data_IF_436763791374
#
_entry.id   IF_436763791374
#
_cell.length_a   1.000
_cell.length_b   1.000
_cell.length_c   1.000
_cell.angle_alpha   90.00
_cell.angle_beta   90.00
_cell.angle_gamma   90.00
#
_symmetry.space_group_name_H-M   'P 1'
#
loop_
_entity.id
_entity.type
_entity.pdbx_description
1 polymer ?
#
# COMPACT_ATOMS: atom_id res chain seq x y z
N UNK A 1 12.78 -14.37 -0.83
CA UNK A 1 11.29 -14.43 -2.00
C UNK A 1 10.12 -15.07 -1.77
N UNK A 2 9.28 -14.54 -1.39
CA UNK A 2 8.13 -15.61 -1.73
C UNK A 2 7.25 -15.30 -2.30
N UNK A 3 6.38 -14.03 -2.98
CA UNK A 3 5.00 -13.27 -3.49
C UNK A 3 5.90 -11.87 -4.13
N UNK A 4 5.14 -12.33 -5.86
CA UNK A 4 5.14 -11.08 -6.36
C UNK A 4 4.23 -10.90 -7.33
N UNK A 5 3.61 -9.84 -7.72
CA UNK A 5 2.28 -9.48 -8.51
C UNK A 5 2.36 -8.04 -8.72
N UNK A 6 1.37 -7.74 -9.03
CA UNK A 6 0.50 -6.30 -9.65
C UNK A 6 -0.67 -6.05 -8.77
N UNK A 7 -0.78 -4.48 -8.24
CA UNK A 7 -2.01 -4.23 -7.76
C UNK A 7 -3.25 -4.18 -8.82
N UNK A 8 -4.21 -5.16 -8.48
CA UNK A 8 -5.38 -5.00 -9.20
C UNK A 8 -6.41 -3.99 -8.91
N UNK A 9 -7.36 -3.80 -9.75
CA UNK A 9 -8.68 -2.92 -9.58
C UNK A 9 -9.69 -3.44 -8.15
N UNK A 10 -9.50 -4.79 -7.70
CA UNK A 10 -10.56 -4.60 -6.46
C UNK A 10 -9.37 -4.21 -4.86
N UNK A 11 -8.25 -4.68 -5.47
CA UNK A 11 -7.09 -3.93 -4.36
C UNK A 11 -7.45 -2.76 -4.20
N UNK A 12 -7.41 -1.65 -5.35
CA UNK A 12 -7.38 -0.11 -5.45
C UNK A 12 -8.64 0.15 -4.74
N UNK A 13 -9.82 -0.52 -5.18
CA UNK A 13 -11.25 0.42 -4.88
C UNK A 13 -11.29 -0.11 -3.38
N UNK A 14 -10.85 -1.50 -2.53
CA UNK A 14 -10.82 -1.45 -1.47
C UNK A 14 -9.87 -0.78 -0.41
N UNK A 15 -8.74 -0.52 -0.54
CA UNK A 15 -7.92 -0.27 0.52
C UNK A 15 -7.77 1.51 0.17
N UNK A 16 -7.64 2.18 -0.91
CA UNK A 16 -7.98 3.25 -1.34
C UNK A 16 -6.56 3.72 -1.48
N UNK A 17 -5.63 3.01 -1.66
CA UNK A 17 -3.59 3.27 -1.15
C UNK A 17 -3.51 4.50 -2.49
N UNK A 18 -3.21 5.65 -1.78
CA UNK A 18 -3.08 6.68 -2.81
C UNK A 18 -1.52 6.82 -3.37
N UNK A 19 -0.68 5.77 -3.13
CA UNK A 19 0.88 5.73 -3.31
C UNK A 19 0.66 4.23 -4.18
N UNK A 20 0.16 4.02 -4.99
CA UNK A 20 -0.25 2.88 -5.89
C UNK A 20 -1.32 3.59 -7.02
N UNK A 21 -1.55 2.88 -7.71
CA UNK A 21 -2.17 2.42 -9.06
C UNK A 21 -1.95 0.97 -9.47
N UNK A 22 -3.23 1.16 -10.34
CA UNK A 22 -3.69 -0.54 -10.83
C UNK A 22 -2.98 -0.96 -12.00
N UNK A 23 -2.09 -2.25 -11.67
CA UNK A 23 -0.62 -2.47 -12.35
C UNK A 23 0.18 -2.08 -11.58
N UNK A 24 0.28 -1.19 -10.47
CA UNK A 24 1.65 -1.27 -9.70
C UNK A 24 2.18 -2.48 -9.61
N UNK A 25 3.59 -3.02 -9.58
CA UNK A 25 4.10 -4.59 -9.45
C UNK A 25 4.13 -4.17 -7.81
N UNK A 26 4.00 -5.47 -7.60
CA UNK A 26 4.53 -5.47 -6.01
C UNK A 26 5.64 -7.07 -5.66
N UNK A 27 6.56 -7.14 -4.40
CA UNK A 27 7.09 -7.82 -3.84
C UNK A 27 6.53 -7.92 -2.25
N UNK A 28 6.60 -9.61 -1.54
CA UNK A 28 6.18 -9.45 -0.29
C UNK A 28 7.61 -10.19 -0.04
N UNK A 29 8.36 -9.92 0.95
CA UNK A 29 9.38 -10.90 1.85
C UNK A 29 8.63 -11.14 3.29
N UNK A 30 9.61 -11.96 4.18
CA UNK A 30 9.14 -12.35 5.03
C UNK A 30 10.57 -12.75 6.05
N UNK A 31 10.31 -11.57 6.92
CA UNK A 31 11.26 -12.14 7.88
C UNK A 31 11.72 -13.46 8.63
N UNK A 32 12.53 -14.05 8.40
CA UNK A 32 13.16 -15.47 9.13
C UNK A 32 13.38 -15.79 10.63
N UNK A 33 13.44 -14.26 11.47
CA UNK A 33 13.43 -14.29 12.47
C UNK A 33 12.31 -14.66 13.02
N UNK A 34 12.31 -14.79 14.90
CA UNK A 34 10.99 -15.00 15.61
C UNK A 34 10.13 -14.37 15.51
N UNK A 35 9.98 -12.73 15.15
CA UNK A 35 9.27 -11.98 14.69
C UNK A 35 8.65 -11.86 13.72
N UNK A 36 7.51 -12.57 13.33
CA UNK A 36 7.06 -12.48 11.55
C UNK A 36 6.68 -11.34 11.08
N UNK A 37 7.45 -11.07 10.02
CA UNK A 37 7.37 -10.20 9.51
C UNK A 37 7.13 -9.93 8.34
N UNK A 38 5.88 -9.04 7.62
CA UNK A 38 6.24 -8.86 6.59
C UNK A 38 6.65 -7.26 5.59
N UNK A 39 7.67 -7.13 4.74
CA UNK A 39 7.99 -6.39 3.83
C UNK A 39 7.27 -6.50 2.44
N UNK A 40 6.73 -5.75 2.68
CA UNK A 40 6.00 -5.25 0.99
C UNK A 40 6.84 -4.30 0.54
N UNK A 41 7.36 -4.29 -1.27
CA UNK A 41 7.79 -3.37 -1.54
C UNK A 41 7.31 -3.29 -2.99
N UNK A 42 7.05 -1.79 -3.24
CA UNK A 42 6.02 -1.59 -4.62
C UNK A 42 6.70 -0.99 -5.73
N UNK A 43 6.15 -0.90 -6.75
CA UNK A 43 7.10 -0.53 -8.32
C UNK A 43 8.48 -0.99 -8.26
N UNK A 44 9.12 -0.67 -9.22
CA UNK A 44 10.39 -1.00 -9.61
C UNK A 44 11.51 -0.72 -8.44
N UNK A 45 11.49 -1.24 -7.47
CA UNK A 45 12.57 -0.86 -6.23
C UNK A 45 13.93 -1.83 -6.44
N UNK A 46 14.59 -1.47 -5.77
CA UNK A 46 15.83 -1.72 -5.84
C UNK A 46 15.80 -3.52 -4.74
N UNK A 47 14.76 -3.39 -3.96
CA UNK A 47 14.71 -4.39 -2.99
C UNK A 47 13.79 -5.44 -4.38
N UNK A 48 13.35 -5.28 -4.90
CA UNK A 48 12.01 -6.36 -5.75
C UNK A 48 13.36 -7.43 -6.11
N UNK A 49 14.41 -7.37 -6.63
CA UNK A 49 15.48 -8.35 -7.38
C UNK A 49 15.78 -9.09 -6.27
N UNK A 50 15.95 -8.94 -5.00
CA UNK A 50 16.91 -9.70 -3.85
C UNK A 50 15.95 -10.86 -3.36
N UNK A 51 16.94 -11.37 -3.32
CA UNK A 51 16.33 -13.28 -2.84
C UNK A 51 16.19 -12.86 -1.21
N UNK A 52 17.11 -12.15 -0.44
CA UNK A 52 17.41 -11.98 0.54
C UNK A 52 17.78 -10.26 1.29
N UNK A 53 17.28 -9.67 2.57
CA UNK A 53 17.30 -8.65 2.43
C UNK A 53 17.65 -8.14 3.92
N UNK A 54 18.66 -7.55 4.49
CA UNK A 54 18.81 -7.30 5.62
C UNK A 54 18.69 -5.97 5.67
N UNK A 55 17.92 -5.28 6.82
CA UNK A 55 18.04 -4.00 7.39
C UNK A 55 18.89 -3.24 8.51
N UNK A 56 19.30 -2.21 8.34
CA UNK A 56 20.02 -1.80 9.42
C UNK A 56 19.26 -0.94 10.36
N UNK A 57 19.36 -0.58 11.48
CA UNK A 57 18.97 0.56 12.29
C UNK A 57 19.02 1.84 11.30
N UNK A 58 20.21 2.20 10.79
CA UNK A 58 20.33 3.65 9.71
C UNK A 58 19.35 3.18 8.27
N UNK A 59 18.39 2.29 8.31
CA UNK A 59 17.62 2.06 6.94
C UNK A 59 18.60 1.62 5.73
N UNK A 60 19.60 0.88 5.59
CA UNK A 60 20.29 0.77 4.90
C UNK A 60 20.09 -0.81 4.96
N UNK A 61 19.60 -0.96 3.92
CA UNK A 61 19.48 -2.50 3.48
C UNK A 61 20.18 -3.20 2.30
N UNK A 62 20.91 -4.06 2.71
CA UNK A 62 21.91 -5.01 2.43
C UNK A 62 21.27 -6.02 1.40
N UNK A 63 21.82 -6.33 0.12
CA UNK A 63 21.21 -7.47 -0.75
C UNK A 63 22.36 -8.04 -1.06
N UNK A 64 21.84 -9.55 -1.04
CA UNK A 64 23.07 -10.37 -1.35
C UNK A 64 23.88 -10.18 -2.73
N UNK A 65 23.14 -9.61 -3.97
CA UNK A 65 23.84 -9.71 -5.40
C UNK A 65 24.40 -8.45 -5.79
N UNK A 66 23.80 -7.34 -4.79
CA UNK A 66 23.63 -5.61 -5.28
C UNK A 66 24.14 -4.72 -4.55
N UNK A 67 24.69 -4.89 -3.55
CA UNK A 67 25.18 -3.87 -2.36
C UNK A 67 24.20 -3.36 -1.39
N UNK A 68 24.76 -2.48 -1.10
CA UNK A 68 24.16 -1.56 -0.05
C UNK A 68 23.21 -0.32 -0.60
N UNK A 69 21.62 -0.01 -0.08
CA UNK A 69 20.38 0.41 -0.99
C UNK A 69 20.06 1.13 0.08
N UNK A 70 20.20 2.40 0.79
CA UNK A 70 19.23 3.26 1.56
C UNK A 70 18.30 3.46 1.29
N UNK A 71 17.35 3.18 2.57
CA UNK A 71 16.04 3.50 2.60
C UNK A 71 15.79 4.47 2.74
N UNK A 72 14.81 5.51 1.44
CA UNK A 72 14.55 6.59 2.47
C UNK A 72 13.57 6.44 3.59
N UNK A 73 13.48 6.92 5.00
CA UNK A 73 12.47 7.04 5.44
C UNK A 73 10.67 7.43 5.43
N UNK A 74 10.67 8.13 4.32
CA UNK A 74 9.81 8.81 3.86
C UNK A 74 8.70 8.09 3.01
N UNK A 75 9.74 7.02 2.71
CA UNK A 75 9.57 5.86 1.68
C UNK A 75 9.07 4.74 2.55
N UNK A 76 8.80 4.09 3.69
CA UNK A 76 8.51 3.30 3.74
C UNK A 76 7.56 3.47 5.20
N UNK A 77 6.57 2.86 5.52
CA UNK A 77 5.44 2.83 6.48
C UNK A 77 5.13 1.90 7.04
N UNK A 78 5.80 1.72 8.42
CA UNK A 78 5.96 0.40 9.32
C UNK A 78 4.53 0.44 10.68
N UNK A 79 3.90 -1.01 10.81
CA UNK A 79 2.91 -0.72 11.36
C UNK A 79 3.33 -2.18 12.21
N UNK A 80 3.07 -1.87 13.58
CA UNK A 80 3.07 -2.70 14.63
C UNK A 80 2.50 -3.80 15.08
N UNK A 81 1.33 -3.98 14.01
CA UNK A 81 -0.16 -4.94 13.22
C UNK A 81 -0.26 -5.64 12.35
N UNK A 82 -1.02 -6.53 12.15
CA UNK A 82 -1.43 -7.22 11.19
C UNK A 82 -1.85 -6.27 10.17
N UNK A 83 -1.22 -6.57 9.09
CA UNK A 83 -2.07 -5.21 8.31
C UNK A 83 -2.75 -6.35 6.95
N UNK A 84 -4.42 -6.40 6.91
CA UNK A 84 -4.95 -6.96 5.91
C UNK A 84 -4.92 -7.02 4.59
N UNK A 85 -4.32 -5.59 4.33
CA UNK A 85 -3.46 -5.34 2.55
C UNK A 85 -2.53 -6.02 2.06
N UNK A 86 -1.69 -6.31 3.14
CA UNK A 86 -0.36 -7.08 3.31
C UNK A 86 -1.04 -8.76 2.57
N UNK A 87 -1.99 -9.30 3.51
CA UNK A 87 -2.21 -10.74 3.59
C UNK A 87 -3.19 -10.70 2.13
N UNK A 88 -3.47 -9.68 1.81
CA UNK A 88 -4.67 -10.04 0.10
C UNK A 88 -3.75 -9.71 -0.63
N UNK A 89 -2.45 -9.11 -0.51
CA UNK A 89 -1.46 -9.05 -1.85
C UNK A 89 -0.57 -10.08 -1.63
N UNK A 90 -0.59 -11.15 -0.36
CA UNK A 90 -0.27 -12.31 -0.33
C UNK A 90 -0.84 -13.45 -1.07
N UNK A 91 -2.27 -13.13 -1.45
CA UNK A 91 -3.15 -13.83 -1.79
C UNK A 91 -3.18 -14.37 -2.83
N UNK A 92 -2.89 -13.10 -4.05
CA UNK A 92 -3.14 -13.07 -5.38
C UNK A 92 -1.66 -13.72 -5.57
N UNK A 93 -0.68 -14.11 -5.02
CA UNK A 93 -0.14 -15.12 -4.99
C UNK A 93 -0.18 -16.47 -5.47
N UNK A 94 -1.43 -16.88 -4.19
CA UNK A 94 -1.16 -17.99 -4.26
C UNK A 94 -2.86 -18.49 -5.14
N UNK A 95 -2.54 -20.08 -5.72
CA UNK A 95 -2.83 -20.79 -6.68
C UNK A 95 -4.01 -21.06 -5.90
N UNK A 96 -6.00 -20.62 -6.03
CA UNK A 96 -7.08 -21.70 -5.43
C UNK A 96 -7.05 -23.07 -5.29
N UNK A 97 -6.36 -23.49 -6.53
CA UNK A 97 -5.80 -25.10 -6.74
C UNK A 97 -5.08 -26.03 -5.46
N UNK A 98 -3.95 -25.05 -5.04
CA UNK A 98 -2.86 -25.23 -4.03
C UNK A 98 -3.70 -25.51 -3.03
N UNK A 99 -4.35 -26.52 -2.56
CA UNK A 99 -4.87 -26.90 -1.40
C UNK A 99 -4.33 -27.32 0.11
N UNK A 100 -2.34 -26.44 0.05
CA UNK A 100 -1.93 -26.65 0.97
C UNK A 100 -2.30 -25.24 1.75
N UNK A 101 -2.78 -24.77 2.87
CA UNK A 101 -2.97 -23.74 3.46
C UNK A 101 -1.70 -23.14 4.08
N UNK A 102 -0.84 -22.50 3.39
CA UNK A 102 0.46 -21.97 4.06
C UNK A 102 0.01 -21.31 5.23
N UNK A 103 0.43 -22.00 6.47
CA UNK A 103 0.08 -21.22 8.02
C UNK A 103 1.10 -20.06 7.71
N UNK A 104 0.42 -18.87 7.40
CA UNK A 104 0.91 -17.76 7.33
C UNK A 104 1.27 -17.89 8.87
N UNK A 105 2.59 -17.68 9.50
CA UNK A 105 2.78 -17.27 11.20
C UNK A 105 2.09 -16.16 11.32
N UNK A 106 1.50 -15.74 12.63
CA UNK A 106 1.46 -14.95 12.99
C UNK A 106 2.33 -13.70 12.91
N UNK A 107 1.36 -12.77 12.05
CA UNK A 107 2.55 -11.78 11.44
C UNK A 107 2.58 -10.62 12.70
N UNK A 108 3.64 -10.01 13.14
CA UNK A 108 3.10 -9.20 14.10
C UNK A 108 3.43 -7.77 13.72
N UNK A 109 4.12 -7.29 12.39
CA UNK A 109 4.76 -6.67 12.09
C UNK A 109 4.69 -6.80 10.19
N UNK A 110 4.10 -5.38 10.01
CA UNK A 110 4.52 -4.97 8.13
C UNK A 110 5.12 -3.41 8.20
N UNK A 111 5.58 -3.89 7.36
CA UNK A 111 6.67 -2.70 6.68
C UNK A 111 5.81 -2.57 5.17
N UNK A 112 5.84 -1.19 4.93
CA UNK A 112 4.87 -0.96 3.20
C UNK A 112 6.37 -0.38 3.11
N UNK A 113 6.95 -0.08 1.44
CA UNK A 113 8.10 0.63 1.49
C UNK A 113 7.73 0.75 0.05
N UNK A 114 7.70 2.17 -0.83
CA UNK A 114 6.98 2.46 -1.97
C UNK A 114 8.45 2.99 -2.42
N UNK A 115 9.08 2.50 -3.63
CA UNK A 115 10.21 3.18 -4.05
C UNK A 115 9.88 4.12 -5.28
N UNK A 116 9.10 4.49 -5.15
CA UNK A 116 8.33 5.69 -5.48
C UNK A 116 7.07 5.78 -5.31
N UNK A 117 6.99 7.58 -5.39
CA UNK A 117 5.58 8.35 -4.70
C UNK A 117 5.35 8.93 -6.02
N UNK A 118 3.83 8.67 -6.54
CA UNK A 118 3.05 9.32 -7.42
C UNK A 118 2.46 10.93 -7.12
N UNK A 119 2.79 11.71 -7.32
CA UNK A 119 1.77 12.60 -7.60
C UNK A 119 0.01 12.34 -7.23
N UNK A 120 -0.08 13.33 -5.47
CA UNK A 120 -1.42 12.81 -5.13
C UNK A 120 -2.36 13.71 -5.44
N UNK A 121 -3.19 12.74 -6.73
CA UNK A 121 -4.54 13.09 -7.25
C UNK A 121 -5.34 13.50 -5.87
N UNK A 122 -5.83 14.48 -5.15
CA UNK A 122 -6.84 14.40 -4.44
C UNK A 122 -8.07 14.61 -5.00
N UNK A 123 -8.91 13.42 -5.18
CA UNK A 123 -10.16 13.55 -5.59
C UNK A 123 -10.54 14.54 -5.61
N UNK A 124 -10.55 15.52 -6.43
CA UNK A 124 -12.03 16.38 -6.52
C UNK A 124 -13.18 15.46 -6.57
N UNK A 125 -13.76 15.87 -5.32
CA UNK A 125 -15.08 15.47 -4.97
C UNK A 125 -15.39 17.12 -5.10
N UNK A 126 -15.63 17.01 -6.70
CA UNK A 126 -16.95 18.28 -6.84
C UNK A 126 -18.19 18.16 -5.89
N UNK A 127 -18.39 18.80 -5.06
CA UNK A 127 -19.33 18.82 -4.20
C UNK A 127 -20.28 19.80 -5.14
N UNK A 128 -21.12 19.14 -6.06
CA UNK A 128 -22.30 19.88 -6.38
C UNK A 128 -23.58 19.72 -5.39
N UNK A 129 -23.16 20.45 -3.94
CA UNK A 129 -24.19 21.10 -3.94
C UNK A 129 -24.63 22.30 -4.26
N UNK A 130 -25.38 21.80 -5.44
CA UNK A 130 -26.50 22.45 -5.43
C UNK A 130 -26.45 24.02 -4.79
N UNK A 131 -25.75 24.74 -6.23
CA UNK A 131 -25.89 25.88 -5.61
C UNK A 131 -27.10 26.95 -5.97
N UNK A 132 -28.10 26.18 -6.66
CA UNK A 132 -29.39 26.59 -6.98
C UNK A 132 -30.35 26.18 -5.88
N UNK A 133 -30.22 25.53 -4.76
CA UNK A 133 -30.95 25.14 -3.84
C UNK A 133 -30.79 26.49 -2.56
N UNK A 134 -29.50 26.95 -2.51
CA UNK A 134 -28.81 28.30 -1.50
C UNK A 134 -29.47 29.44 -2.28
N UNK A 135 -29.37 29.50 -3.53
CA UNK A 135 -29.85 30.93 -4.10
C UNK A 135 -31.29 30.56 -4.20
N UNK A 136 -32.24 29.62 -4.28
CA UNK A 136 -33.52 29.69 -3.87
C UNK A 136 -34.31 30.18 -2.53
N UNK A 137 -33.33 29.57 -1.62
CA UNK A 137 -33.85 30.10 -0.30
C UNK A 137 -33.57 31.10 0.18
N UNK A 138 -32.39 32.07 -0.35
CA UNK A 138 -32.01 33.38 0.07
C UNK A 138 -33.11 34.06 -0.74
N UNK A 139 -33.53 34.29 -1.90
CA UNK A 139 -34.55 34.98 -2.82
C UNK A 139 -35.71 34.87 -1.75
N UNK A 140 -36.18 33.43 -1.48
CA UNK A 140 -37.84 33.29 -1.30
C UNK A 140 -37.51 34.21 0.61
N UNK A 141 -36.19 34.16 1.30
CA UNK A 141 -36.23 35.06 2.03
C UNK A 141 -36.22 35.88 1.92
N UNK A 142 -35.66 37.07 1.08
CA UNK A 142 -35.63 38.39 0.86
C UNK A 142 -37.10 39.05 0.44
N UNK A 143 -38.49 37.86 -0.21
CA UNK A 143 -39.45 38.19 -0.67
C UNK A 143 -40.29 38.55 0.19
N UNK A 144 -39.97 37.69 1.36
CA UNK A 144 -40.71 37.62 2.80
C UNK A 144 -40.91 38.87 3.51
N UNK A 145 -39.99 39.14 3.39
CA UNK A 145 -39.57 40.92 4.45
C UNK A 145 -40.07 41.89 3.80
N UNK A 146 -40.31 41.76 2.52
CA UNK A 146 -40.65 43.41 1.97
C UNK A 146 -42.10 42.87 2.14
#
# INVERSE_FOLDING_TARGET
>A
DVCHGTITNEMKLKYKDQLTFIGTPFKIMISENAEVGFLVTFYDSYLRNCSSVRVDRNSVAACENKGNYTIKRSMIHCFEFYLFYADELMRTCYDPADSKPRQVPPIRFTALHYAYKPPIEAGQVALDIATKWVLWLTVAGVLWIM
#
